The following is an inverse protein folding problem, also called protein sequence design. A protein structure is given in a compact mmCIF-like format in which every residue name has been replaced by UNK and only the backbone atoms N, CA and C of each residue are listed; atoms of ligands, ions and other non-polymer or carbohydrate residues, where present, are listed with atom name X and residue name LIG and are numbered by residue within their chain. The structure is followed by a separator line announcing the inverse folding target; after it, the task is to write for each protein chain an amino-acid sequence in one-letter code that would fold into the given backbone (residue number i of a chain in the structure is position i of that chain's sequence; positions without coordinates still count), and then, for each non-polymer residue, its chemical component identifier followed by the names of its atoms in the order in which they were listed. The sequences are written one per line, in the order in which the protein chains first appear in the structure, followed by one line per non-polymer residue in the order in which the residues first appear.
data_IF_817421313351
#
_entry.id   IF_817421313351
#
_cell.length_a   1.000
_cell.length_b   1.000
_cell.length_c   1.000
_cell.angle_alpha   90.00
_cell.angle_beta   90.00
_cell.angle_gamma   90.00
#
_symmetry.space_group_name_H-M   'P 1'
#
loop_
_entity.id
_entity.type
_entity.pdbx_description
1 polymer ?
#
# COMPACT_ATOMS: atom_id res chain seq x y z
N UNK A 1 0.83 -15.41 8.41
CA UNK A 1 0.70 -15.10 7.66
C UNK A 1 2.36 -14.25 7.30
N UNK A 2 3.49 -14.34 6.25
CA UNK A 2 4.50 -14.03 6.19
C UNK A 2 5.16 -12.83 6.74
N UNK A 3 6.16 -13.21 7.55
CA UNK A 3 7.18 -12.18 8.17
C UNK A 3 8.24 -12.04 7.41
N UNK A 4 9.35 -11.13 6.94
CA UNK A 4 10.23 -10.66 6.05
C UNK A 4 11.34 -10.17 7.01
N UNK A 5 12.90 -9.84 6.99
CA UNK A 5 13.72 -9.28 7.43
C UNK A 5 13.63 -8.31 6.29
N UNK A 6 13.33 -8.32 4.92
CA UNK A 6 13.72 -7.77 3.70
C UNK A 6 12.72 -7.66 2.68
N UNK A 7 12.84 -6.92 2.00
CA UNK A 7 11.80 -6.61 0.92
C UNK A 7 11.93 -5.45 0.32
N UNK A 8 11.76 -5.47 -1.47
CA UNK A 8 11.40 -5.21 -2.14
C UNK A 8 10.14 -4.99 -2.66
N UNK A 9 9.36 -4.03 -2.91
CA UNK A 9 7.84 -3.41 -2.79
C UNK A 9 7.72 -2.93 -4.53
N UNK A 10 7.14 -3.79 -5.22
CA UNK A 10 6.78 -2.79 -6.50
C UNK A 10 5.56 -2.19 -6.55
N UNK A 11 5.21 -1.14 -6.43
CA UNK A 11 3.88 -0.40 -6.40
C UNK A 11 3.74 -0.41 -8.12
N UNK A 12 2.76 -1.00 -9.00
CA UNK A 12 2.55 -0.44 -10.02
C UNK A 12 1.12 0.42 -10.07
N UNK A 13 0.75 1.80 -10.84
CA UNK A 13 0.01 2.54 -11.70
C UNK A 13 -1.07 1.44 -12.41
N UNK A 14 -0.52 1.07 -12.54
CA UNK A 14 -1.11 -0.13 -13.87
C UNK A 14 -1.99 -1.33 -13.43
N UNK A 15 -2.27 -1.78 -12.17
CA UNK A 15 -2.35 -2.68 -11.45
C UNK A 15 -3.45 -1.95 -10.66
N UNK A 16 -4.84 -2.25 -10.53
CA UNK A 16 -5.64 -1.95 -9.41
C UNK A 16 -5.43 -2.22 -8.05
N UNK A 17 -4.76 -2.21 -7.54
CA UNK A 17 -3.91 -2.62 -6.39
C UNK A 17 -4.97 -1.84 -5.18
N UNK A 18 -6.05 -2.65 -4.45
CA UNK A 18 -6.42 -2.06 -3.32
C UNK A 18 -5.50 -1.60 -2.43
N UNK A 19 -5.43 -0.33 -2.08
CA UNK A 19 -4.58 0.35 -0.83
C UNK A 19 -4.09 -0.51 0.63
N UNK A 20 -5.23 -0.98 0.69
CA UNK A 20 -5.04 -2.18 2.13
C UNK A 20 -4.19 -3.03 1.48
N UNK A 21 -3.98 -3.60 0.59
CA UNK A 21 -2.93 -4.71 0.08
C UNK A 21 -1.64 -4.19 0.30
N UNK A 22 -1.40 -2.95 0.42
CA UNK A 22 -0.38 -2.24 -0.11
C UNK A 22 0.43 -2.15 1.63
N UNK A 23 -0.90 -1.85 2.22
CA UNK A 23 -0.74 -1.72 3.81
C UNK A 23 0.63 -2.79 4.39
N UNK A 24 -1.02 -4.05 3.94
CA UNK A 24 -0.78 -5.32 4.51
C UNK A 24 0.87 -5.38 4.20
N UNK A 25 1.40 -5.22 2.87
CA UNK A 25 2.78 -5.72 2.69
C UNK A 25 3.54 -4.88 3.41
N UNK A 26 3.52 -3.70 2.95
CA UNK A 26 4.39 -2.81 4.11
C UNK A 26 4.60 -3.68 5.76
N UNK A 27 2.98 -3.90 6.69
CA UNK A 27 3.37 -4.70 7.95
C UNK A 27 3.65 -5.99 7.59
N UNK A 28 4.13 -6.32 6.07
CA UNK A 28 5.31 -7.73 6.68
C UNK A 28 6.34 -7.84 7.03
N UNK A 29 7.20 -6.77 6.13
CA UNK A 29 8.69 -5.99 6.94
C UNK A 29 8.76 -5.88 8.37
N UNK A 30 9.41 -6.58 8.74
CA UNK A 30 9.96 -6.32 10.39
C UNK A 30 10.38 -4.93 11.09
N UNK A 31 11.30 -4.46 9.99
CA UNK A 31 11.88 -2.69 9.88
C UNK A 31 11.75 -1.99 8.91
N UNK A 32 11.87 -0.48 9.38
CA UNK A 32 11.92 0.09 7.80
C UNK A 32 12.49 -0.43 7.44
N UNK A 33 13.98 -0.19 7.69
CA UNK A 33 15.57 -0.18 7.13
C UNK A 33 15.48 -1.89 6.07
N UNK A 34 14.49 -2.33 6.33
CA UNK A 34 14.65 -3.71 5.59
C UNK A 34 13.65 -3.59 4.60
N UNK A 35 12.74 -2.18 4.37
CA UNK A 35 11.68 -1.79 3.06
C UNK A 35 12.24 -0.78 1.74
N UNK A 36 12.32 -1.60 1.28
CA UNK A 36 12.90 -1.04 -0.36
C UNK A 36 11.59 -0.81 -1.27
N UNK A 37 11.31 0.45 -2.20
CA UNK A 37 10.75 0.71 -3.14
C UNK A 37 11.20 0.47 -4.14
N UNK A 38 10.57 -0.33 -5.71
CA UNK A 38 11.42 -0.54 -7.17
C UNK A 38 11.24 0.93 -7.56
N UNK A 39 9.93 1.66 -7.14
CA UNK A 39 9.43 2.94 -7.80
C UNK A 39 9.64 3.55 -6.47
N UNK A 40 9.53 5.50 -7.24
CA UNK A 40 8.78 6.30 -5.92
C UNK A 40 7.63 6.21 -5.21
N UNK A 41 7.82 5.51 -3.96
CA UNK A 41 6.61 5.44 -3.26
C UNK A 41 5.81 6.60 -3.13
N UNK A 42 4.48 6.72 -3.41
CA UNK A 42 3.80 8.19 -3.00
C UNK A 42 2.26 7.61 -2.11
N UNK A 43 2.46 8.30 -0.78
CA UNK A 43 1.30 8.32 0.31
C UNK A 43 0.20 8.23 -0.35
N UNK A 44 -0.21 9.43 -1.36
CA UNK A 44 -0.95 9.36 -2.38
C UNK A 44 -2.04 8.12 -2.54
N UNK A 45 -1.36 6.64 -2.58
CA UNK A 45 -1.63 5.16 -3.34
C UNK A 45 -2.25 4.59 -1.53
N UNK A 46 -2.01 4.69 -0.45
CA UNK A 46 -2.39 4.59 0.50
C UNK A 46 -3.71 5.75 0.85
N UNK A 47 -4.06 6.22 0.51
CA UNK A 47 -5.19 7.11 0.34
C UNK A 47 -6.31 6.27 -0.42
N UNK A 48 -7.66 5.99 0.14
CA UNK A 48 -8.42 4.87 -0.32
C UNK A 48 -9.27 6.65 -1.15
N UNK A 49 -9.47 6.33 -2.51
CA UNK A 49 -11.03 7.06 -2.75
C UNK A 49 -11.72 6.97 -1.45
N UNK A 50 -12.24 8.01 -1.65
CA UNK A 50 -13.89 8.19 -0.54
C UNK A 50 -14.62 7.50 -1.13
N UNK A 51 -15.01 6.20 -1.22
CA UNK A 51 -15.95 5.86 -1.21
C UNK A 51 -17.59 6.87 -1.77
N UNK A 52 -18.11 6.52 -2.86
CA UNK A 52 -19.43 7.36 -3.02
C UNK A 52 -20.49 6.59 -2.48
N UNK A 53 -20.14 5.99 -1.51
CA UNK A 53 -20.99 5.42 -0.32
C UNK A 53 -21.43 6.80 0.44
N UNK A 54 -20.75 7.55 0.84
CA UNK A 54 -21.09 8.64 1.49
C UNK A 54 -22.11 9.87 1.11
N UNK A 55 -21.79 9.92 -0.29
CA UNK A 55 -22.43 10.99 -1.04
C UNK A 55 -23.65 10.61 -1.39
N UNK A 56 -24.69 9.97 -0.66
CA UNK A 56 -25.93 9.60 -0.72
C UNK A 56 -26.86 10.01 0.80
N UNK A 57 -26.28 10.85 0.96
CA UNK A 57 -27.01 12.14 2.17
C UNK A 57 -27.01 13.22 2.13
N UNK A 58 -27.53 14.19 1.46
CA UNK A 58 -28.46 15.52 1.76
C UNK A 58 -28.96 15.79 0.95
#
# INVERSE_FOLDING_TARGET
GLSVDKAVITVSRERDYCPSLIYVTLLRVKTINGLMFKDVFSYQWLKQKRSKVLEMQE
#
